data_IF_682781761012
#
_entry.id   IF_682781761012
#
_cell.length_a   1.000
_cell.length_b   1.000
_cell.length_c   1.000
_cell.angle_alpha   90.00
_cell.angle_beta   90.00
_cell.angle_gamma   90.00
#
_symmetry.space_group_name_H-M   'P 1'
#
loop_
_entity.id
_entity.type
_entity.pdbx_description
1 polymer ?
#
# COMPACT_ATOMS: atom_id res chain seq x y z
N UNK A 1 -11.22 5.25 -23.67
CA UNK A 1 -10.52 6.44 -23.50
C UNK A 1 -9.30 6.62 -23.10
N UNK A 2 -8.28 7.26 -23.64
CA UNK A 2 -6.88 7.34 -23.02
C UNK A 2 -6.47 7.54 -21.89
N UNK A 3 -7.96 8.47 -21.10
CA UNK A 3 -7.93 8.65 -20.07
C UNK A 3 -8.00 7.32 -19.03
N UNK A 4 -8.43 6.48 -19.28
CA UNK A 4 -8.46 5.09 -18.83
C UNK A 4 -7.58 4.53 -18.50
N UNK A 5 -6.74 4.60 -19.73
CA UNK A 5 -5.02 3.97 -19.41
C UNK A 5 -4.51 4.03 -18.32
N UNK A 6 -4.49 5.41 -17.32
CA UNK A 6 -4.02 6.28 -16.75
C UNK A 6 -5.01 6.12 -15.36
N UNK A 7 -6.03 5.68 -15.36
CA UNK A 7 -6.50 5.27 -14.22
C UNK A 7 -6.06 4.48 -13.53
N UNK A 8 -6.70 3.76 -12.04
CA UNK A 8 -6.17 3.15 -11.42
C UNK A 8 -5.83 1.84 -12.06
N UNK A 9 -4.50 1.46 -11.41
CA UNK A 9 -3.70 -0.02 -11.74
C UNK A 9 -3.59 -1.17 -11.04
N UNK A 10 -3.55 -2.03 -11.48
CA UNK A 10 -3.65 -3.11 -10.58
C UNK A 10 -2.04 -3.32 -10.75
N UNK A 11 -1.88 -4.40 -8.78
CA UNK A 11 -0.37 -5.22 -8.76
C UNK A 11 -1.01 -6.71 -8.14
N UNK A 12 -0.32 -6.78 -8.17
CA UNK A 12 -0.42 -8.59 -7.35
C UNK A 12 0.97 -8.70 -6.52
N UNK A 13 0.54 -9.12 -5.48
CA UNK A 13 1.19 -9.09 -4.30
C UNK A 13 0.93 -11.06 -3.97
N UNK A 14 2.35 -11.51 -4.13
CA UNK A 14 2.86 -13.15 -3.80
C UNK A 14 3.12 -12.73 -2.21
N UNK A 15 2.49 -13.52 -1.76
CA UNK A 15 2.75 -14.10 -0.12
C UNK A 15 3.05 -15.63 0.32
N UNK A 16 4.11 -15.57 0.17
CA UNK A 16 4.53 -17.59 0.15
C UNK A 16 3.76 -18.10 -1.16
N UNK A 17 3.48 -19.08 -0.98
CA UNK A 17 2.31 -19.58 -1.88
C UNK A 17 0.59 -19.10 -2.51
N UNK A 18 0.63 -17.99 -1.73
CA UNK A 18 -0.82 -17.05 -1.84
C UNK A 18 -0.66 -16.16 -2.66
N UNK A 19 -1.54 -15.45 -3.65
CA UNK A 19 -1.42 -14.69 -4.51
C UNK A 19 -2.78 -13.68 -3.87
N UNK A 20 -2.84 -12.08 -3.81
CA UNK A 20 -3.78 -11.24 -3.72
C UNK A 20 -3.18 -10.18 -4.38
N UNK A 21 -4.26 -9.21 -4.90
CA UNK A 21 -4.34 -7.97 -5.64
C UNK A 21 -4.58 -6.80 -5.42
N UNK A 22 -4.47 -5.96 -5.16
CA UNK A 22 -4.56 -4.53 -4.93
C UNK A 22 -4.62 -3.82 -6.05
N UNK A 23 -5.56 -2.45 -5.73
CA UNK A 23 -6.17 -1.67 -6.83
C UNK A 23 -4.97 -0.02 -6.66
N UNK A 24 -4.55 0.34 -7.28
CA UNK A 24 -3.80 1.58 -6.96
C UNK A 24 -4.68 2.87 -7.50
N UNK A 25 -4.62 3.86 -6.46
CA UNK A 25 -5.36 5.45 -6.58
C UNK A 25 -4.68 5.78 -8.05
N UNK A 26 -5.21 6.81 -8.67
CA UNK A 26 -4.04 7.34 -10.00
C UNK A 26 -3.81 8.83 -9.25
N UNK A 27 -2.66 8.59 -8.24
CA UNK A 27 -1.95 9.84 -7.99
C UNK A 27 -0.25 9.71 -8.16
N UNK A 28 0.38 10.73 -7.64
CA UNK A 28 2.09 10.77 -8.28
C UNK A 28 2.29 9.60 -7.23
N UNK A 29 1.76 9.92 -6.10
CA UNK A 29 2.72 8.71 -5.10
C UNK A 29 2.29 7.45 -5.54
N UNK A 30 0.90 6.69 -5.94
CA UNK A 30 0.57 5.37 -6.46
C UNK A 30 1.40 5.46 -8.07
N UNK A 31 1.88 6.35 -9.14
CA UNK A 31 2.37 6.23 -9.66
C UNK A 31 3.87 6.02 -9.41
N UNK A 32 4.68 6.85 -8.41
CA UNK A 32 6.12 7.01 -8.24
C UNK A 32 6.16 4.83 -7.54
N UNK A 33 5.18 4.74 -6.82
CA UNK A 33 5.08 3.00 -6.03
C UNK A 33 5.03 1.90 -7.59
N UNK A 34 4.16 1.92 -8.40
CA UNK A 34 4.22 1.60 -9.41
C UNK A 34 5.60 1.61 -10.17
N UNK A 35 6.43 2.45 -11.07
CA UNK A 35 7.40 2.49 -11.05
C UNK A 35 9.04 1.95 -10.82
N UNK A 36 8.53 1.31 -9.57
CA UNK A 36 9.36 0.48 -8.83
C UNK A 36 9.61 -0.53 -8.86
N UNK A 37 8.15 -1.47 -9.17
CA UNK A 37 7.85 -2.44 -9.39
C UNK A 37 8.74 -3.13 -10.44
N UNK A 38 9.00 -4.78 -9.96
CA UNK A 38 8.80 -5.75 -8.98
C UNK A 38 9.91 -5.28 -7.60
N UNK A 39 8.53 -5.26 -6.50
CA UNK A 39 9.35 -5.46 -5.16
C UNK A 39 9.59 -6.34 -4.53
N UNK A 40 10.64 -7.18 -3.91
CA UNK A 40 10.89 -8.19 -2.74
C UNK A 40 11.17 -7.41 -1.48
N UNK A 41 10.45 -7.10 -0.77
CA UNK A 41 10.91 -7.05 0.35
C UNK A 41 9.91 -7.91 1.85
N UNK A 42 10.10 -7.44 2.70
CA UNK A 42 9.29 -7.88 4.27
C UNK A 42 8.89 -6.83 4.61
N UNK A 43 7.43 -7.26 4.95
CA UNK A 43 6.53 -5.64 5.61
C UNK A 43 6.59 -6.16 6.95
N UNK A 44 6.85 -5.18 7.83
CA UNK A 44 7.45 -5.08 9.21
C UNK A 44 5.62 -5.27 9.75
N UNK A 45 5.54 -5.65 11.08
CA UNK A 45 4.50 -5.86 11.83
C UNK A 45 4.29 -3.96 12.77
N UNK A 46 3.47 -3.53 12.80
CA UNK A 46 3.55 -2.41 13.19
C UNK A 46 2.23 -2.00 14.02
N UNK A 47 2.27 -1.90 15.32
CA UNK A 47 1.14 -1.42 15.91
C UNK A 47 0.50 -2.49 16.22
N UNK A 48 1.09 -3.58 16.95
CA UNK A 48 0.08 -5.36 17.02
C UNK A 48 -0.78 -5.72 15.83
N UNK A 49 -0.12 -5.46 14.98
CA UNK A 49 -1.42 -5.31 13.72
C UNK A 49 -1.92 -5.09 12.83
N UNK A 50 -2.21 -3.67 13.72
CA UNK A 50 -2.74 -2.79 12.94
C UNK A 50 -2.41 -2.36 11.86
N UNK A 51 -0.90 -2.38 11.01
CA UNK A 51 -0.57 -2.20 9.81
C UNK A 51 0.69 -3.09 9.17
N UNK A 52 1.04 -3.13 8.83
CA UNK A 52 2.25 -3.63 7.90
C UNK A 52 2.81 -2.68 6.81
N UNK A 53 4.15 -2.30 7.23
CA UNK A 53 4.67 -1.08 7.01
C UNK A 53 6.12 -1.77 6.00
N UNK A 54 6.71 -1.20 5.37
CA UNK A 54 8.12 -0.71 5.10
C UNK A 54 8.15 0.23 4.39
N UNK A 55 10.02 0.70 4.44
CA UNK A 55 10.21 2.03 3.91
C UNK A 55 10.69 1.90 2.53
N UNK A 56 9.92 2.77 1.69
CA UNK A 56 10.21 2.52 0.57
C UNK A 56 12.20 3.60 0.17
N UNK A 57 13.03 3.39 -0.54
CA UNK A 57 14.25 4.04 -0.27
C UNK A 57 14.73 4.38 -2.03
N UNK A 58 14.56 5.45 -2.46
CA UNK A 58 14.31 6.75 -1.91
C UNK A 58 12.86 6.75 -1.23
N UNK A 59 12.31 7.60 -0.42
CA UNK A 59 11.05 7.73 0.32
C UNK A 59 9.99 8.34 -1.10
N UNK A 60 9.26 7.75 -1.79
CA UNK A 60 8.02 8.08 -2.81
C UNK A 60 7.51 9.41 -2.01
N UNK A 61 7.45 9.91 -3.46
CA UNK A 61 6.64 11.38 -3.80
C UNK A 61 5.03 11.35 -3.29
N UNK A 62 5.37 12.48 -2.68
CA UNK A 62 3.94 13.24 -2.23
C UNK A 62 3.77 14.47 -2.22
N UNK A 63 4.63 14.74 -3.61
CA UNK A 63 3.78 16.28 -4.32
C UNK A 63 3.34 16.67 -4.84
N UNK A 64 2.25 17.55 -4.67
CA UNK A 64 0.56 17.63 -5.15
C UNK A 64 -0.03 16.68 -4.86
N UNK A 65 -0.09 15.82 -3.72
CA UNK A 65 -0.94 14.55 -3.23
C UNK A 65 -1.86 15.08 -2.31
N UNK A 66 -3.18 14.69 -2.41
CA UNK A 66 -4.21 14.79 -1.40
C UNK A 66 -3.61 14.03 0.05
N UNK A 67 -3.94 15.05 1.17
CA UNK A 67 -3.34 14.18 2.35
C UNK A 67 -5.04 14.01 2.96
N UNK A 68 -4.81 12.79 4.00
CA UNK A 68 -5.62 12.88 4.74
C UNK A 68 -6.24 11.65 4.38
N UNK A 69 -6.60 10.36 5.26
CA UNK A 69 -7.69 9.48 5.62
C UNK A 69 -7.62 8.49 6.36
N UNK A 70 -8.85 8.26 6.44
CA UNK A 70 -9.47 7.81 8.03
C UNK A 70 -8.91 5.91 7.60
N UNK A 71 -8.43 5.53 7.35
CA UNK A 71 -7.92 3.65 6.65
C UNK A 71 -8.99 2.78 7.84
N UNK A 72 -9.15 2.08 6.56
CA UNK A 72 -10.09 1.01 6.65
C UNK A 72 -9.25 -0.24 6.06
N UNK A 73 -9.64 -1.64 6.97
CA UNK A 73 -8.92 -2.98 5.98
C UNK A 73 -8.88 -3.23 5.03
N UNK A 74 -6.94 -3.19 4.60
CA UNK A 74 -6.93 -3.52 3.16
C UNK A 74 -6.39 -2.25 2.65
N UNK A 75 -6.45 -0.33 3.30
CA UNK A 75 -5.95 0.38 2.62
C UNK A 75 -4.61 0.87 2.96
N UNK A 76 -4.47 1.05 1.14
CA UNK A 76 -2.59 1.26 1.52
C UNK A 76 -2.24 2.50 1.34
N UNK A 77 -1.45 2.95 2.24
CA UNK A 77 -1.60 4.78 2.74
C UNK A 77 0.49 4.34 2.57
N UNK A 78 0.76 5.75 3.00
CA UNK A 78 1.85 6.74 2.97
C UNK A 78 1.91 7.36 4.06
N UNK A 79 2.59 7.09 5.46
CA UNK A 79 2.28 7.45 6.75
C UNK A 79 3.82 9.03 6.03
N UNK A 80 3.29 9.96 5.62
CA UNK A 80 4.40 11.23 5.45
C UNK A 80 5.51 11.72 6.12
N UNK A 81 5.33 11.45 7.87
CA UNK A 81 6.26 11.94 8.85
C UNK A 81 7.57 11.16 8.57
N UNK A 82 7.43 9.48 8.55
CA UNK A 82 8.30 8.88 8.21
C UNK A 82 8.93 8.13 6.62
N UNK A 83 7.83 8.46 5.93
CA UNK A 83 7.53 7.88 4.21
C UNK A 83 7.74 6.80 4.28
N UNK A 84 7.64 6.12 5.12
CA UNK A 84 6.65 4.52 5.37
C UNK A 84 5.33 4.37 4.26
N UNK A 85 5.52 3.11 4.19
CA UNK A 85 4.32 2.13 3.26
C UNK A 85 3.22 1.79 4.60
N UNK A 86 2.62 2.04 4.72
CA UNK A 86 1.88 1.06 5.31
C UNK A 86 0.16 0.60 5.05
N UNK A 87 0.27 -0.44 4.90
CA UNK A 87 -0.78 -1.06 4.57
C UNK A 87 -1.77 -1.46 5.90
N UNK A 88 -2.83 -1.25 6.42
CA UNK A 88 -3.88 -1.14 7.13
C UNK A 88 -4.40 -2.43 7.39
N UNK A 89 -4.23 -2.91 8.66
CA UNK A 89 -5.18 -4.35 8.66
C UNK A 89 -6.50 -3.98 9.44
N UNK A 90 -6.48 -3.20 10.77
CA UNK A 90 -7.28 -2.55 11.22
C UNK A 90 -7.74 -0.83 10.46
N UNK A 91 -9.08 -1.06 11.41
CA UNK A 91 -9.68 0.97 10.99
C UNK A 91 -8.90 1.57 12.20
N UNK A 92 -8.36 3.17 11.62
CA UNK A 92 -7.91 3.56 12.59
C UNK A 92 -8.92 5.15 12.41
N UNK A 93 -8.27 6.19 13.45
CA UNK A 93 -8.87 7.53 13.00
C UNK A 93 -8.25 8.32 11.75
N UNK A 94 -9.13 9.46 11.21
CA UNK A 94 -8.60 10.28 10.68
C UNK A 94 -7.35 10.32 10.71
N UNK A 95 -6.33 10.98 10.11
CA UNK A 95 -5.30 11.44 9.83
C UNK A 95 -4.78 12.23 8.67
N UNK A 96 -4.31 13.32 9.24
CA UNK A 96 -3.94 14.35 7.74
C UNK A 96 -2.40 13.70 7.25
N UNK A 97 -1.26 12.81 8.10
CA UNK A 97 -0.77 12.65 7.91
C UNK A 97 -0.26 11.21 6.73
N UNK A 98 -1.64 10.99 7.03
CA UNK A 98 -1.51 9.40 6.04
C UNK A 98 -2.19 9.97 4.48
N UNK A 99 -1.93 9.18 3.18
CA UNK A 99 -2.11 9.56 2.43
C UNK A 99 -2.25 7.83 1.21
N UNK A 100 -3.46 8.05 0.94
CA UNK A 100 -3.75 6.71 0.32
C UNK A 100 -3.40 6.78 -0.64
N UNK A 101 -2.95 5.78 -1.50
CA UNK A 101 -2.34 5.37 -2.75
C UNK A 101 -3.15 4.28 -3.23
N UNK A 102 -3.75 3.19 -1.95
CA UNK A 102 -4.07 1.99 -3.02
C UNK A 102 -5.24 1.61 -2.27
N UNK A 103 -5.84 0.42 -2.54
CA UNK A 103 -6.32 -0.99 -1.80
C UNK A 103 -5.89 -2.53 -2.07
N UNK A 104 -5.91 -3.24 -0.82
CA UNK A 104 -6.31 -5.01 -1.36
C UNK A 104 -7.54 -4.79 -1.57
N UNK A 105 -7.59 -5.44 -3.00
CA UNK A 105 -9.00 -6.29 -3.43
C UNK A 105 -9.68 -7.05 -2.38
N UNK A 106 -10.69 -7.12 -2.35
CA UNK A 106 -11.60 -8.02 -1.66
C UNK A 106 -11.27 -8.13 -0.59
N UNK A 107 -11.33 -9.73 0.08
CA UNK A 107 -10.85 -10.35 1.11
C UNK A 107 -9.14 -10.41 1.77
N UNK A 108 -8.65 -9.70 0.51
CA UNK A 108 -7.36 -10.18 0.26
C UNK A 108 -6.27 -9.86 1.51
N UNK A 109 -6.94 -8.43 2.45
CA UNK A 109 -5.77 -7.97 3.51
C UNK A 109 -5.87 -9.57 4.61
N UNK A 110 -7.01 -10.03 4.64
CA UNK A 110 -6.96 -11.51 5.59
C UNK A 110 -5.33 -12.31 5.56
N UNK A 111 -4.82 -12.69 4.44
CA UNK A 111 -3.53 -12.97 3.97
C UNK A 111 -2.31 -12.44 4.78
N UNK A 112 -2.38 -10.78 5.30
CA UNK A 112 -1.41 -10.02 5.61
C UNK A 112 -2.03 -9.88 7.25
N UNK A 113 -3.10 -10.18 7.46
CA UNK A 113 -3.84 -10.04 8.97
C UNK A 113 -3.67 -11.30 9.90
N UNK A 114 -1.95 -11.50 9.93
CA UNK A 114 -0.93 -12.29 10.78
C UNK A 114 -0.03 -11.53 11.65
N UNK A 115 0.06 -11.85 12.92
CA UNK A 115 1.09 -11.48 13.35
C UNK A 115 2.83 -11.73 13.08
N UNK A 116 3.41 -11.13 12.78
CA UNK A 116 5.00 -10.90 12.55
C UNK A 116 4.87 -10.53 11.03
N UNK A 117 6.66 -10.36 10.93
CA UNK A 117 7.05 -9.80 9.20
C UNK A 117 6.56 -10.97 8.64
N UNK A 118 6.22 -10.28 7.30
CA UNK A 118 5.81 -11.05 5.93
C UNK A 118 6.69 -10.73 4.81
N UNK A 119 7.66 -11.65 3.90
CA UNK A 119 8.09 -11.34 2.84
C UNK A 119 7.27 -11.49 2.31
N UNK A 120 7.06 -10.38 0.65
CA UNK A 120 6.27 -10.51 -0.27
C UNK A 120 7.01 -9.91 -1.27
N UNK A 121 6.41 -10.47 -2.32
CA UNK A 121 6.94 -10.09 -4.20
C UNK A 121 5.68 -9.07 -4.43
N UNK A 122 6.26 -7.87 -4.75
CA UNK A 122 4.95 -7.06 -5.85
C UNK A 122 5.31 -6.53 -6.66
N UNK A 123 4.20 -7.02 -7.79
CA UNK A 123 4.72 -6.82 -9.35
C UNK A 123 3.34 -6.60 -10.02
N UNK A 124 3.71 -5.58 -11.32
CA UNK A 124 2.70 -4.95 -12.17
C UNK A 124 1.73 -6.30 -12.22
N UNK A 125 0.57 -6.21 -12.21
CA UNK A 125 -0.62 -7.07 -12.40
C UNK A 125 -1.15 -7.08 -14.43
#
# INVERSE_FOLDING_TARGET
AASDVYKRQNVKITVGNRTITATMEDNAAARDFLSRLPLEITLNDYNNMTEKIFYPDPALTTEGVTRGCAPTPGDITIYAPWGNVAIFCKSWSHSNALIKIGRIDGNGIEVLSIAGDIPVKIERR
#
